data_IF_535113810152
#
_entry.id   IF_535113810152
#
_cell.length_a   1.000
_cell.length_b   1.000
_cell.length_c   1.000
_cell.angle_alpha   90.00
_cell.angle_beta   90.00
_cell.angle_gamma   90.00
#
_symmetry.space_group_name_H-M   'P 1'
#
loop_
_entity.id
_entity.type
_entity.pdbx_description
1 polymer ?
#
# COMPACT_ATOMS: atom_id res chain seq x y z
N UNK A 1 -0.60 25.41 10.06
CA UNK A 1 0.22 26.41 10.01
C UNK A 1 -0.19 27.51 9.65
N UNK A 2 0.74 28.71 9.87
CA UNK A 2 0.45 29.90 9.33
C UNK A 2 1.46 29.71 7.70
N UNK A 3 0.85 30.42 6.99
CA UNK A 3 1.27 30.57 5.25
C UNK A 3 2.73 31.27 5.53
N UNK A 4 3.19 32.22 6.26
CA UNK A 4 4.52 32.17 6.58
C UNK A 4 5.68 31.46 6.93
N UNK A 5 5.37 29.85 7.79
CA UNK A 5 5.89 28.92 7.81
C UNK A 5 6.07 27.87 6.54
N UNK A 6 4.85 27.81 5.67
CA UNK A 6 5.10 26.90 4.61
C UNK A 6 5.58 27.52 4.02
N UNK A 7 5.69 28.64 3.42
CA UNK A 7 7.45 29.37 2.64
C UNK A 7 8.14 29.02 2.96
N UNK A 8 8.98 28.86 4.01
CA UNK A 8 10.12 28.40 4.73
C UNK A 8 10.51 26.82 5.01
N UNK A 9 9.24 25.89 4.93
CA UNK A 9 9.10 24.67 4.78
C UNK A 9 9.51 24.40 2.80
N UNK A 10 9.09 25.14 2.34
CA UNK A 10 9.16 25.01 0.66
C UNK A 10 11.12 25.39 0.16
N UNK A 11 11.50 25.82 0.62
CA UNK A 11 12.56 26.49 0.78
C UNK A 11 13.66 25.33 1.59
N UNK A 12 13.56 24.93 2.72
CA UNK A 12 14.42 23.75 3.30
C UNK A 12 14.39 22.41 2.85
N UNK A 13 12.98 22.26 2.24
CA UNK A 13 13.11 20.86 2.09
C UNK A 13 13.55 20.58 0.92
N UNK A 14 13.32 21.24 -0.11
CA UNK A 14 14.00 21.27 -1.41
C UNK A 14 15.55 21.90 -1.78
N UNK A 15 16.11 22.86 -0.92
CA UNK A 15 17.50 23.21 -1.17
C UNK A 15 17.95 22.77 0.20
N UNK A 16 17.46 22.43 1.48
CA UNK A 16 18.46 22.07 2.10
C UNK A 16 19.04 22.92 2.82
N UNK A 17 18.33 24.51 2.72
CA UNK A 17 18.92 25.50 3.29
C UNK A 17 18.09 26.48 3.44
N UNK A 18 18.29 27.45 4.38
CA UNK A 18 17.76 28.82 4.91
C UNK A 18 17.98 30.32 4.38
N UNK A 19 17.87 30.64 3.82
CA UNK A 19 17.84 32.49 3.93
C UNK A 19 17.47 33.14 4.24
N UNK A 20 18.32 33.70 5.21
CA UNK A 20 17.21 34.79 6.08
C UNK A 20 18.26 36.21 5.46
N UNK A 21 17.22 37.36 5.19
CA UNK A 21 17.76 38.56 4.79
C UNK A 21 16.73 39.53 6.07
N UNK A 22 17.62 40.23 6.80
CA UNK A 22 17.10 40.80 7.97
C UNK A 22 18.26 41.91 8.66
N UNK A 23 17.73 42.59 8.80
CA UNK A 23 18.42 44.35 9.60
C UNK A 23 19.51 44.55 9.07
N UNK A 24 19.48 44.26 7.70
CA UNK A 24 21.19 44.41 6.92
C UNK A 24 22.06 42.87 6.78
N UNK A 25 21.80 41.94 7.36
CA UNK A 25 22.49 40.58 7.29
C UNK A 25 21.49 39.85 6.51
N UNK A 26 21.94 39.39 5.03
CA UNK A 26 21.57 38.74 4.03
C UNK A 26 22.68 37.49 4.21
N UNK A 27 22.14 36.09 5.16
CA UNK A 27 22.84 34.90 5.20
C UNK A 27 22.23 33.71 4.58
N UNK A 28 22.93 32.71 4.27
CA UNK A 28 22.35 31.43 3.82
C UNK A 28 23.02 30.48 4.95
N UNK A 29 21.35 30.04 5.17
CA UNK A 29 22.08 28.83 6.16
C UNK A 29 21.73 27.55 5.83
N UNK A 30 22.88 26.64 6.55
CA UNK A 30 22.49 25.42 6.28
C UNK A 30 21.52 24.40 6.87
N UNK A 31 20.63 23.59 6.18
CA UNK A 31 19.63 23.33 7.40
C UNK A 31 19.35 21.85 6.60
N UNK A 32 20.75 20.85 6.14
CA UNK A 32 20.95 19.85 6.29
C UNK A 32 20.32 18.74 7.27
N UNK A 33 18.54 18.59 7.47
CA UNK A 33 17.58 17.74 8.12
C UNK A 33 16.89 16.75 7.59
N UNK A 34 16.26 15.60 8.24
CA UNK A 34 15.76 14.88 7.76
C UNK A 34 14.47 14.88 8.06
N UNK A 35 12.84 15.13 7.62
CA UNK A 35 11.63 15.61 8.40
C UNK A 35 10.62 14.85 8.75
N UNK A 36 10.52 14.66 9.68
CA UNK A 36 9.17 13.44 10.17
C UNK A 36 8.06 14.42 10.44
N UNK A 37 7.17 14.25 9.31
CA UNK A 37 5.66 14.86 10.06
C UNK A 37 4.52 13.90 10.01
N UNK A 38 3.50 14.46 11.05
CA UNK A 38 2.22 13.99 11.49
C UNK A 38 0.90 14.84 11.00
N UNK A 39 0.42 14.43 10.85
CA UNK A 39 -0.95 15.58 9.92
C UNK A 39 -2.12 14.43 10.25
N UNK A 40 -3.11 15.59 11.17
CA UNK A 40 -4.43 14.55 10.85
C UNK A 40 -5.14 15.47 10.06
N UNK A 41 -6.39 14.92 9.57
CA UNK A 41 -6.93 14.77 8.34
C UNK A 41 -8.26 16.21 9.24
N UNK A 42 -8.92 16.95 8.04
CA UNK A 42 -9.38 18.26 8.78
C UNK A 42 -10.02 18.49 9.76
N UNK A 43 -11.24 16.90 9.45
CA UNK A 43 -12.62 16.78 9.98
C UNK A 43 -12.20 16.12 11.22
N UNK A 44 -11.12 15.77 11.40
CA UNK A 44 -10.11 14.79 12.58
C UNK A 44 -10.48 13.46 12.50
N UNK A 45 -11.74 12.88 11.58
CA UNK A 45 -11.72 11.66 11.24
C UNK A 45 -11.58 11.63 9.61
N UNK A 46 -11.19 10.71 9.20
CA UNK A 46 -10.82 10.17 7.45
C UNK A 46 -12.54 10.42 6.74
N UNK A 47 -12.65 11.01 6.24
CA UNK A 47 -14.32 10.93 5.77
C UNK A 47 -13.92 10.36 3.96
N UNK A 48 -14.59 9.30 4.12
CA UNK A 48 -13.66 8.11 2.57
C UNK A 48 -14.46 8.92 1.28
N UNK A 49 -16.08 9.51 1.83
CA UNK A 49 -16.45 10.48 0.72
C UNK A 49 -15.65 11.60 -0.22
N UNK A 50 -14.77 11.97 0.51
CA UNK A 50 -13.34 12.99 -0.04
C UNK A 50 -12.23 12.51 -0.61
N UNK A 51 -11.58 13.26 -1.63
CA UNK A 51 -10.16 13.07 -1.81
C UNK A 51 -9.36 12.88 -1.36
N UNK A 52 -8.00 12.18 -1.05
CA UNK A 52 -6.96 12.02 -0.14
C UNK A 52 -6.77 13.52 0.06
N UNK A 53 -6.73 14.13 -0.93
CA UNK A 53 -5.97 15.59 -1.06
C UNK A 53 -6.61 16.47 -0.37
N UNK A 54 -7.86 16.65 -0.56
CA UNK A 54 -8.94 17.50 0.24
C UNK A 54 -9.23 16.56 1.70
N UNK A 55 -8.97 15.38 2.24
CA UNK A 55 -8.69 15.66 3.61
C UNK A 55 -7.82 15.61 4.07
N UNK A 56 -6.37 16.03 3.67
CA UNK A 56 -5.22 16.68 4.09
C UNK A 56 -5.40 17.83 4.26
N UNK A 57 -5.92 18.55 2.85
CA UNK A 57 -5.81 20.22 2.52
C UNK A 57 -4.29 20.85 2.75
N UNK A 58 -3.63 19.71 2.01
CA UNK A 58 -2.47 20.36 1.74
C UNK A 58 -1.38 20.88 0.33
N UNK A 59 -1.21 21.77 -0.17
CA UNK A 59 -1.25 21.91 -1.40
C UNK A 59 -0.13 21.22 -2.41
N UNK A 60 -0.52 20.51 -3.45
CA UNK A 60 0.26 19.43 -3.80
C UNK A 60 1.73 19.90 -4.22
N UNK A 61 2.52 21.14 -4.20
CA UNK A 61 3.69 21.36 -4.17
C UNK A 61 4.39 21.13 -3.00
N UNK A 62 4.08 20.92 -1.39
CA UNK A 62 4.55 20.24 -0.74
C UNK A 62 4.06 18.88 -0.49
N UNK A 63 2.67 17.97 -0.57
CA UNK A 63 3.02 17.17 -0.74
C UNK A 63 3.74 16.16 -1.68
N UNK A 64 4.60 16.28 -3.22
CA UNK A 64 5.37 16.03 -3.70
C UNK A 64 6.83 16.11 -3.24
N UNK A 65 6.98 16.77 -1.99
CA UNK A 65 8.00 17.17 -1.23
C UNK A 65 8.40 15.89 -0.60
N UNK A 66 7.59 15.32 0.17
CA UNK A 66 7.42 14.10 1.02
C UNK A 66 8.07 12.86 0.09
N UNK A 67 8.88 12.04 0.54
CA UNK A 67 9.40 11.11 -0.10
C UNK A 67 8.31 9.79 0.09
N UNK A 68 7.66 9.76 1.24
CA UNK A 68 7.01 8.86 1.69
C UNK A 68 5.90 9.19 2.77
N UNK A 69 4.79 8.90 1.78
CA UNK A 69 3.59 9.58 2.93
C UNK A 69 2.57 8.06 3.09
N UNK A 70 2.80 7.78 4.83
CA UNK A 70 2.01 7.16 4.85
C UNK A 70 0.52 7.40 4.98
N UNK A 71 -0.74 6.73 5.15
CA UNK A 71 -1.97 7.11 5.87
C UNK A 71 -2.34 5.73 6.65
N UNK A 72 -2.30 6.42 7.80
CA UNK A 72 -2.89 5.55 9.14
C UNK A 72 -4.04 5.35 9.17
N UNK A 73 -4.77 4.76 8.86
CA UNK A 73 -6.16 4.49 8.90
C UNK A 73 -6.80 4.04 9.90
N UNK A 74 -7.76 4.28 10.93
CA UNK A 74 -7.87 3.44 11.89
C UNK A 74 -9.41 2.42 11.52
N UNK A 75 -9.01 1.42 11.00
CA UNK A 75 -10.62 0.35 10.99
C UNK A 75 -10.72 -0.20 12.20
N UNK A 76 -12.55 0.17 12.04
CA UNK A 76 -13.22 -0.69 13.73
C UNK A 76 -13.28 -1.67 13.15
N UNK A 77 -12.48 -2.99 13.90
CA UNK A 77 -12.54 -3.82 13.66
C UNK A 77 -12.25 -4.72 14.73
N UNK A 78 -13.65 -5.42 15.42
CA UNK A 78 -13.59 -6.05 17.19
C UNK A 78 -12.10 -7.26 17.24
N UNK A 79 -11.73 -7.58 15.69
CA UNK A 79 -10.63 -8.51 16.20
C UNK A 79 -9.40 -8.22 16.15
N UNK A 80 -9.05 -6.62 15.03
CA UNK A 80 -8.02 -6.08 15.26
C UNK A 80 -8.09 -5.06 16.65
N UNK A 81 -9.28 -4.50 17.54
CA UNK A 81 -9.29 -3.97 18.91
C UNK A 81 -8.84 -4.76 19.60
N UNK A 82 -9.68 -6.76 19.63
CA UNK A 82 -9.11 -7.34 20.95
C UNK A 82 -8.10 -8.04 20.46
N UNK A 83 -7.32 -7.90 19.78
CA UNK A 83 -5.62 -8.08 19.62
C UNK A 83 -4.73 -7.05 20.23
N UNK A 84 -4.74 -5.65 19.96
CA UNK A 84 -4.51 -4.51 19.89
C UNK A 84 -4.53 -4.48 21.87
N UNK A 85 -6.18 -4.77 22.16
CA UNK A 85 -6.31 -4.63 23.69
C UNK A 85 -5.30 -5.76 24.45
N UNK A 86 -5.29 -6.95 24.00
CA UNK A 86 -4.87 -7.94 24.67
C UNK A 86 -3.16 -7.53 24.77
N UNK A 87 -2.37 -7.19 23.67
CA UNK A 87 -1.04 -7.06 23.95
C UNK A 87 -0.82 -5.38 24.85
N UNK A 88 -1.57 -4.60 24.65
CA UNK A 88 -1.61 -3.06 25.58
C UNK A 88 -1.74 -3.52 27.49
N UNK A 89 -2.88 -4.77 27.66
CA UNK A 89 -3.16 -5.04 28.75
C UNK A 89 -1.74 -6.26 29.31
N UNK A 90 -1.30 -6.67 28.03
CA UNK A 90 -0.11 -7.54 28.03
C UNK A 90 1.03 -6.91 28.92
N UNK A 91 1.43 -5.82 28.70
CA UNK A 91 2.22 -5.11 28.85
C UNK A 91 2.63 -4.12 29.77
N UNK A 92 1.18 -4.03 30.75
CA UNK A 92 0.85 -3.40 31.97
C UNK A 92 0.99 -4.59 32.96
N UNK A 93 0.70 -5.99 32.72
CA UNK A 93 0.85 -7.43 33.61
C UNK A 93 2.09 -8.02 33.24
N UNK A 94 2.94 -7.88 32.30
CA UNK A 94 4.50 -8.23 31.98
C UNK A 94 5.78 -8.15 33.14
N UNK A 95 6.21 -8.99 33.67
CA UNK A 95 7.29 -8.72 34.71
C UNK A 95 8.31 -8.48 33.93
N UNK A 96 9.55 -7.51 33.92
CA UNK A 96 10.42 -7.33 33.60
C UNK A 96 11.64 -8.16 32.81
N UNK A 97 11.26 -9.01 33.33
CA UNK A 97 12.11 -10.60 33.10
C UNK A 97 11.62 -10.88 31.73
N UNK A 98 10.40 -10.88 31.37
CA UNK A 98 9.86 -11.29 29.86
C UNK A 98 10.01 -10.26 28.74
N UNK A 99 10.19 -9.22 29.06
CA UNK A 99 10.59 -7.87 28.29
C UNK A 99 11.81 -8.58 27.52
N UNK A 100 12.93 -9.03 28.53
CA UNK A 100 14.23 -8.93 27.97
C UNK A 100 14.68 -10.08 26.85
N UNK A 101 13.68 -11.32 26.80
CA UNK A 101 13.41 -12.20 25.81
C UNK A 101 13.18 -12.04 24.19
N UNK A 102 12.59 -10.93 24.22
CA UNK A 102 12.57 -10.46 22.86
C UNK A 102 12.94 -8.89 22.71
N UNK A 103 13.79 -8.36 23.35
CA UNK A 103 14.62 -7.49 22.98
C UNK A 103 15.85 -7.58 22.31
N UNK A 104 15.96 -7.35 20.93
CA UNK A 104 17.46 -6.52 20.32
C UNK A 104 17.89 -5.63 21.25
N UNK A 105 19.43 -6.11 22.45
CA UNK A 105 19.76 -4.65 22.64
C UNK A 105 19.80 -3.39 21.96
N UNK A 106 19.08 -2.17 22.33
CA UNK A 106 19.11 -1.00 22.36
C UNK A 106 20.62 -0.81 21.95
N UNK A 107 21.61 -0.61 22.99
CA UNK A 107 22.87 -0.63 22.88
C UNK A 107 23.35 -1.16 21.30
N UNK A 108 23.62 -2.36 21.23
CA UNK A 108 24.00 -2.84 19.62
C UNK A 108 23.07 -2.00 18.40
N UNK A 109 21.57 -1.87 18.39
CA UNK A 109 21.26 -1.42 17.73
C UNK A 109 21.46 -0.22 17.44
N UNK A 110 22.18 0.80 18.57
CA UNK A 110 22.45 2.33 18.31
C UNK A 110 24.31 2.59 17.40
N UNK A 111 24.86 1.27 17.95
CA UNK A 111 26.15 0.89 17.06
C UNK A 111 25.88 0.31 15.83
N UNK A 112 24.89 -0.59 15.58
CA UNK A 112 24.77 -0.79 14.57
C UNK A 112 24.65 0.29 13.29
N UNK A 113 23.66 1.21 13.61
CA UNK A 113 23.03 2.43 12.81
C UNK A 113 24.31 3.38 12.73
N UNK A 114 25.04 3.04 13.92
CA UNK A 114 26.13 4.48 13.31
C UNK A 114 26.79 3.66 12.70
N UNK A 115 27.47 2.54 12.67
CA UNK A 115 28.66 2.07 11.96
C UNK A 115 28.18 1.84 10.17
N UNK A 116 26.75 1.48 10.24
CA UNK A 116 26.28 1.58 9.09
C UNK A 116 26.09 3.00 7.98
N UNK A 117 26.30 3.91 9.05
CA UNK A 117 26.11 5.78 8.67
C UNK A 117 27.61 5.67 8.45
N UNK A 118 28.76 5.64 9.36
CA UNK A 118 29.98 5.97 8.69
C UNK A 118 30.56 5.31 7.72
N UNK A 119 30.51 4.37 7.64
CA UNK A 119 31.50 3.32 7.32
C UNK A 119 30.74 2.95 5.81
N UNK A 120 29.57 2.96 5.16
CA UNK A 120 28.97 2.51 4.41
C UNK A 120 28.29 3.77 3.31
N UNK A 121 28.66 3.41 2.06
CA UNK A 121 28.07 4.13 1.10
C UNK A 121 28.05 3.47 -0.26
N UNK A 122 26.61 2.84 -0.44
CA UNK A 122 26.54 2.09 -1.43
C UNK A 122 26.77 2.69 -3.00
N UNK A 123 26.41 2.00 -4.14
CA UNK A 123 26.58 2.50 -5.39
C UNK A 123 25.76 1.62 -6.25
N UNK A 124 25.33 2.37 -6.91
CA UNK A 124 24.00 1.75 -7.82
C UNK A 124 24.97 0.73 -8.72
N UNK A 125 24.75 -0.81 -8.67
CA UNK A 125 24.71 -1.25 -9.90
C UNK A 125 23.90 -1.25 -10.93
N UNK A 126 24.43 -2.07 -12.17
CA UNK A 126 23.54 -1.65 -13.52
C UNK A 126 22.21 -2.25 -13.67
N UNK A 127 22.34 -3.40 -12.78
CA UNK A 127 21.44 -4.31 -12.72
C UNK A 127 19.83 -2.99 -11.78
N UNK A 128 20.40 -2.48 -11.04
CA UNK A 128 19.52 -1.70 -10.21
C UNK A 128 19.14 -0.53 -11.08
N UNK A 129 19.94 0.22 -11.70
CA UNK A 129 19.91 1.26 -12.59
C UNK A 129 18.49 0.54 -13.50
N UNK A 130 18.91 -0.09 -14.46
CA UNK A 130 17.75 -0.56 -15.16
C UNK A 130 16.24 -0.75 -14.32
N UNK A 131 16.45 -1.33 -13.40
CA UNK A 131 15.24 -1.17 -12.74
C UNK A 131 14.62 -0.31 -12.32
N UNK A 132 15.65 0.73 -11.80
CA UNK A 132 14.96 1.90 -11.17
C UNK A 132 13.63 2.87 -12.58
N UNK A 133 14.55 2.34 -14.11
CA UNK A 133 14.09 3.54 -14.66
C UNK A 133 12.89 2.35 -14.99
N UNK A 134 12.86 0.95 -15.35
CA UNK A 134 11.60 0.58 -15.45
C UNK A 134 10.50 0.79 -14.34
N UNK A 135 10.83 0.77 -12.94
CA UNK A 135 9.96 0.84 -12.24
C UNK A 135 9.24 2.61 -12.30
N UNK A 136 9.93 3.88 -12.66
CA UNK A 136 9.46 5.18 -12.93
C UNK A 136 8.82 5.08 -13.93
N UNK A 137 8.74 4.49 -15.02
CA UNK A 137 8.32 4.57 -16.43
C UNK A 137 7.03 3.82 -16.24
N UNK A 138 6.61 2.98 -15.55
CA UNK A 138 5.68 1.97 -14.77
C UNK A 138 4.58 3.05 -14.13
N UNK A 139 5.29 3.80 -13.15
CA UNK A 139 4.74 4.78 -12.51
C UNK A 139 3.92 5.62 -13.02
N UNK A 140 4.95 6.53 -14.22
CA UNK A 140 4.14 7.40 -14.81
C UNK A 140 3.19 6.79 -16.25
N UNK A 141 3.32 5.20 -16.23
CA UNK A 141 1.95 4.74 -17.36
C UNK A 141 0.84 5.04 -16.14
N UNK A 142 0.86 4.13 -14.83
CA UNK A 142 -0.49 4.13 -14.20
C UNK A 142 -0.91 5.86 -13.81
N UNK A 143 0.28 6.69 -13.84
CA UNK A 143 -0.39 7.36 -13.29
C UNK A 143 -1.39 8.48 -14.78
N UNK A 144 -0.61 8.77 -15.81
CA UNK A 144 -1.57 8.99 -16.82
C UNK A 144 -2.73 8.39 -16.96
N UNK A 145 -2.93 7.25 -16.66
CA UNK A 145 -4.14 6.81 -17.01
C UNK A 145 -5.47 6.78 -15.93
N UNK A 146 -4.72 7.76 -14.73
CA UNK A 146 -5.80 7.57 -13.55
C UNK A 146 -6.02 9.09 -12.97
N UNK A 147 -6.18 10.22 -13.74
CA UNK A 147 -6.12 11.85 -13.40
C UNK A 147 -5.48 11.93 -11.75
N UNK A 148 -4.98 10.91 -11.12
CA UNK A 148 -3.97 10.92 -9.63
C UNK A 148 -2.60 11.45 -10.14
N UNK A 149 -2.35 12.37 -9.42
CA UNK A 149 -0.92 13.26 -9.32
C UNK A 149 0.42 11.95 -10.21
N UNK A 150 0.49 13.28 -11.46
CA UNK A 150 1.49 12.60 -12.70
C UNK A 150 2.87 12.43 -11.55
N UNK A 151 3.22 11.66 -11.71
CA UNK A 151 4.47 10.48 -11.33
C UNK A 151 5.98 11.93 -11.60
N UNK A 152 6.12 12.72 -10.54
CA UNK A 152 6.82 13.58 -10.79
C UNK A 152 8.85 13.49 -10.30
N UNK A 153 9.43 13.50 -10.97
CA UNK A 153 11.10 13.24 -11.00
C UNK A 153 11.49 12.53 -9.94
N UNK A 154 10.99 14.07 -8.75
CA UNK A 154 11.10 13.46 -7.15
C UNK A 154 11.33 11.94 -6.73
N UNK A 155 9.97 11.39 -7.48
CA UNK A 155 9.57 9.89 -6.66
C UNK A 155 10.88 9.21 -7.26
N UNK A 156 11.47 9.59 -8.66
CA UNK A 156 12.93 8.42 -8.67
C UNK A 156 14.08 8.63 -7.91
N UNK A 157 14.09 9.92 -7.47
CA UNK A 157 14.99 10.83 -6.42
C UNK A 157 14.93 10.02 -5.47
N UNK A 158 13.71 10.07 -4.46
CA UNK A 158 12.74 9.20 -3.35
C UNK A 158 13.19 7.51 -3.40
N UNK A 159 12.54 6.80 -4.09
CA UNK A 159 13.24 5.44 -4.80
C UNK A 159 14.90 5.01 -4.55
N UNK A 160 16.05 6.18 -5.45
CA UNK A 160 16.65 5.85 -4.91
C UNK A 160 17.79 6.05 -3.77
N UNK A 161 17.07 7.09 -3.13
CA UNK A 161 17.68 7.53 -1.64
C UNK A 161 16.98 6.17 -0.67
N UNK A 162 15.79 5.58 -1.05
CA UNK A 162 15.40 4.21 -0.36
C UNK A 162 16.15 2.83 -0.60
N UNK A 163 16.28 3.12 -1.95
CA UNK A 163 17.14 1.69 -2.29
C UNK A 163 18.72 1.47 -1.95
N UNK A 164 19.26 3.26 -1.46
CA UNK A 164 20.53 3.15 -1.10
C UNK A 164 20.54 2.92 0.54
N UNK A 165 19.31 3.73 1.19
CA UNK A 165 18.85 2.58 2.25
C UNK A 165 19.14 1.88 2.65
N UNK A 166 18.33 1.30 2.02
CA UNK A 166 18.15 -0.64 2.67
C UNK A 166 19.47 -1.16 2.40
N UNK A 167 20.32 -0.61 0.97
CA UNK A 167 21.07 -1.05 0.36
C UNK A 167 22.34 -1.13 2.00
N UNK A 168 21.81 0.23 2.37
CA UNK A 168 22.89 0.27 3.91
C UNK A 168 23.00 0.19 4.89
N UNK A 169 21.62 -0.55 5.03
CA UNK A 169 21.00 -1.49 6.33
C UNK A 169 21.74 -2.62 6.31
N UNK A 170 21.71 -3.31 5.12
CA UNK A 170 22.25 -5.06 4.96
C UNK A 170 24.17 -5.09 5.05
N UNK A 171 24.63 -3.58 5.29
CA UNK A 171 25.98 -3.52 5.39
C UNK A 171 26.49 -3.74 3.70
N UNK A 172 25.97 -3.42 2.93
CA UNK A 172 26.17 -3.44 1.52
C UNK A 172 26.52 -2.61 0.98
N UNK A 173 27.53 -2.76 0.20
CA UNK A 173 28.55 -1.29 -0.76
C UNK A 173 27.76 -1.08 -1.64
N UNK A 174 27.16 -2.11 -2.48
CA UNK A 174 26.53 -2.18 -4.09
C UNK A 174 24.87 -2.54 -3.72
N UNK A 175 23.96 -1.75 -4.33
CA UNK A 175 22.95 -1.07 -4.21
C UNK A 175 22.16 -2.28 -5.43
N UNK A 176 22.00 -3.56 -4.77
CA UNK A 176 21.10 -4.95 -5.72
C UNK A 176 19.71 -4.53 -6.18
N UNK A 177 18.88 -5.67 -6.95
CA UNK A 177 18.07 -5.32 -7.52
C UNK A 177 17.06 -5.26 -6.37
N UNK A 178 17.27 -6.28 -5.62
CA UNK A 178 16.02 -6.67 -4.49
C UNK A 178 15.67 -5.00 -3.41
N UNK A 179 16.56 -4.57 -3.22
CA UNK A 179 16.64 -3.03 -2.87
C UNK A 179 15.94 -2.28 -2.78
N UNK A 180 15.94 -2.35 -4.85
CA UNK A 180 15.27 -1.49 -5.86
C UNK A 180 13.45 -2.03 -5.73
N UNK A 181 13.18 -3.66 -5.54
CA UNK A 181 12.04 -4.09 -5.59
C UNK A 181 11.62 -3.83 -4.06
N UNK A 182 12.21 -3.54 -2.87
CA UNK A 182 11.66 -3.77 -1.61
C UNK A 182 11.43 -1.92 -1.27
N UNK A 183 12.42 -0.79 -1.90
CA UNK A 183 11.67 0.43 -1.74
C UNK A 183 10.66 0.32 -2.89
N UNK A 184 10.35 -0.34 -3.50
CA UNK A 184 9.08 0.03 -4.86
C UNK A 184 8.19 -0.92 -3.88
N UNK A 185 8.29 -1.52 -3.24
CA UNK A 185 7.29 -2.30 -2.48
C UNK A 185 6.88 -1.09 -0.78
N UNK A 186 7.17 -0.83 -0.53
CA UNK A 186 7.65 0.43 0.46
C UNK A 186 6.16 1.44 0.07
N UNK A 187 7.17 2.06 -1.32
CA UNK A 187 6.36 3.06 -2.30
C UNK A 187 4.83 2.61 -2.21
N UNK A 188 4.91 1.91 -3.00
CA UNK A 188 3.70 1.35 -3.40
C UNK A 188 2.57 1.06 -2.23
N UNK A 189 2.87 0.82 -0.98
CA UNK A 189 2.26 0.56 -0.11
C UNK A 189 1.45 1.80 0.59
N UNK A 190 2.87 2.78 0.47
CA UNK A 190 2.23 4.03 1.15
C UNK A 190 1.47 4.72 0.03
N UNK A 191 1.42 4.94 -1.22
CA UNK A 191 0.33 4.97 -2.79
C UNK A 191 -0.70 4.36 -2.81
N UNK A 192 -0.61 2.68 -1.84
CA UNK A 192 -2.06 1.71 -1.76
C UNK A 192 -3.07 2.09 -0.93
N UNK A 193 -2.36 2.31 0.17
CA UNK A 193 -3.35 2.99 1.09
C UNK A 193 -3.87 4.43 1.01
N UNK A 194 -3.70 4.84 -0.22
CA UNK A 194 -4.03 6.39 -1.25
C UNK A 194 -5.24 5.65 -2.14
N UNK A 195 -5.26 4.52 -2.38
CA UNK A 195 -5.37 3.74 -3.16
C UNK A 195 -7.34 4.09 -3.44
N UNK A 196 -7.88 5.56 -4.25
CA UNK A 196 -8.89 6.07 -4.69
C UNK A 196 -9.37 4.96 -6.02
N UNK A 197 -10.35 4.66 -5.67
CA UNK A 197 -11.19 3.65 -7.05
C UNK A 197 -10.96 4.83 -8.23
N UNK A 198 -10.70 4.40 -9.43
CA UNK A 198 -10.42 4.81 -10.73
C UNK A 198 -11.20 5.18 -11.47
N UNK A 199 -12.89 5.54 -11.23
CA UNK A 199 -14.30 6.04 -11.71
C UNK A 199 -14.43 7.21 -10.64
N UNK A 200 -13.99 6.71 -9.20
CA UNK A 200 -14.76 8.03 -8.36
C UNK A 200 -13.77 8.77 -7.38
N UNK A 201 -12.45 8.15 -7.62
CA UNK A 201 -11.58 9.15 -6.68
C UNK A 201 -11.68 9.14 -4.90
N UNK A 202 -13.18 8.05 -4.67
CA UNK A 202 -13.04 7.78 -3.44
C UNK A 202 -12.41 6.41 -2.68
N UNK A 203 -11.84 6.79 -1.67
CA UNK A 203 -10.37 5.75 -0.87
C UNK A 203 -12.18 4.79 -0.64
N UNK A 204 -12.00 3.39 -0.67
CA UNK A 204 -12.93 2.39 -0.20
C UNK A 204 -12.66 1.60 0.75
N UNK A 205 -12.72 1.75 2.07
CA UNK A 205 -11.96 1.05 3.32
C UNK A 205 -12.03 0.28 3.29
N UNK A 206 -12.82 -0.93 2.61
CA UNK A 206 -13.15 -2.12 2.33
C UNK A 206 -11.79 -3.12 1.10
N UNK A 207 -11.56 -2.39 0.63
CA UNK A 207 -10.43 -2.76 -0.06
C UNK A 207 -9.26 -3.35 0.85
N UNK A 208 -8.97 -2.62 1.78
CA UNK A 208 -8.05 -2.81 2.96
C UNK A 208 -8.36 -3.38 3.94
N UNK A 209 -9.43 -4.11 4.50
CA UNK A 209 -9.79 -4.53 5.64
C UNK A 209 -10.02 -6.27 4.69
N UNK A 210 -10.28 -6.46 3.38
CA UNK A 210 -10.64 -7.66 2.65
C UNK A 210 -10.12 -7.96 1.46
N UNK A 211 -8.95 -7.07 1.04
CA UNK A 211 -8.13 -7.48 -0.24
C UNK A 211 -9.32 -7.01 -1.63
N UNK A 212 -10.25 -6.84 -1.16
CA UNK A 212 -11.15 -7.00 -2.65
C UNK A 212 -11.83 -5.65 -3.20
N UNK A 213 -11.97 -5.24 -4.01
CA UNK A 213 -12.28 -3.83 -4.69
C UNK A 213 -13.69 -4.04 -4.41
N UNK A 214 -14.94 -2.88 -4.43
CA UNK A 214 -16.47 -3.30 -4.43
C UNK A 214 -16.54 -3.63 -5.77
N UNK A 215 -15.95 -3.26 -6.96
CA UNK A 215 -16.06 -3.55 -7.95
C UNK A 215 -16.06 -4.60 -8.26
N UNK A 216 -14.54 -5.72 -7.54
CA UNK A 216 -14.33 -7.27 -7.70
C UNK A 216 -15.81 -7.70 -7.05
N UNK A 217 -16.29 -7.42 -5.46
CA UNK A 217 -17.42 -7.59 -4.90
C UNK A 217 -18.38 -8.00 -6.03
N UNK A 218 -19.10 -7.03 -6.20
CA UNK A 218 -19.82 -6.81 -7.59
C UNK A 218 -19.89 -7.54 -8.64
N UNK A 219 -18.68 -7.88 -8.94
CA UNK A 219 -18.51 -8.93 -10.51
C UNK A 219 -18.59 -10.44 -9.52
N UNK A 220 -17.83 -10.48 -8.70
CA UNK A 220 -18.03 -11.78 -7.81
C UNK A 220 -20.08 -12.60 -7.48
N UNK A 221 -20.25 -11.48 -7.56
CA UNK A 221 -21.82 -11.76 -7.07
C UNK A 221 -22.18 -12.02 -8.37
N UNK A 222 -22.31 -11.10 -9.27
CA UNK A 222 -22.63 -11.48 -10.54
C UNK A 222 -22.39 -12.28 -11.27
N UNK A 223 -21.48 -12.85 -11.25
CA UNK A 223 -20.22 -14.59 -11.55
C UNK A 223 -21.36 -15.13 -10.70
N UNK A 224 -21.60 -15.12 -9.69
CA UNK A 224 -21.68 -16.07 -8.25
C UNK A 224 -23.65 -16.86 -9.27
N UNK A 225 -23.97 -15.11 -9.24
CA UNK A 225 -25.91 -15.13 -9.96
C UNK A 225 -25.88 -15.81 -11.11
N UNK A 226 -24.83 -15.10 -11.99
CA UNK A 226 -24.73 -15.86 -13.66
C UNK A 226 -24.50 -17.59 -13.66
N UNK A 227 -23.43 -18.04 -12.97
CA UNK A 227 -23.42 -19.14 -12.04
C UNK A 227 -24.57 -20.18 -11.64
N UNK A 228 -25.31 -19.57 -10.76
CA UNK A 228 -26.56 -20.03 -10.43
C UNK A 228 -27.43 -20.13 -11.46
N UNK A 229 -27.95 -19.06 -12.19
CA UNK A 229 -28.75 -19.39 -13.00
C UNK A 229 -28.30 -20.51 -14.18
N UNK A 230 -27.17 -20.68 -14.95
CA UNK A 230 -26.75 -21.61 -15.51
C UNK A 230 -26.90 -22.89 -14.83
N UNK A 231 -26.84 -22.83 -13.67
CA UNK A 231 -27.53 -24.47 -12.67
C UNK A 231 -28.41 -24.46 -12.98
N UNK A 232 -29.15 -23.51 -12.64
CA UNK A 232 -30.65 -23.94 -12.52
C UNK A 232 -31.40 -24.51 -13.81
N UNK A 233 -31.10 -23.49 -14.90
CA UNK A 233 -31.48 -24.20 -16.53
C UNK A 233 -31.34 -25.50 -16.74
N UNK A 234 -29.89 -25.82 -16.57
CA UNK A 234 -29.20 -27.72 -16.48
C UNK A 234 -29.54 -28.42 -16.11
N UNK A 235 -31.04 -28.20 -15.21
CA UNK A 235 -31.59 -29.39 -14.50
C UNK A 235 -30.47 -30.50 -13.78
N UNK A 236 -31.88 -31.22 -13.11
CA UNK A 236 -30.89 -32.00 -11.85
C UNK A 236 -30.06 -33.33 -12.58
N UNK A 237 -28.58 -32.68 -12.92
CA UNK A 237 -27.72 -33.90 -13.01
C UNK A 237 -27.03 -33.99 -11.86
N UNK A 238 -26.97 -35.12 -11.48
CA UNK A 238 -26.27 -35.47 -9.85
C UNK A 238 -24.81 -35.17 -9.23
N UNK A 239 -23.97 -35.07 -10.43
CA UNK A 239 -22.57 -34.99 -10.63
C UNK A 239 -22.22 -34.20 -11.97
N UNK A 240 -21.39 -33.06 -11.91
CA UNK A 240 -20.65 -32.52 -12.77
C UNK A 240 -19.79 -32.14 -12.45
N UNK A 241 -18.60 -32.24 -13.79
CA UNK A 241 -16.96 -32.37 -13.42
C UNK A 241 -16.80 -30.64 -13.57
N UNK A 242 -15.87 -29.80 -12.69
CA UNK A 242 -15.92 -29.24 -12.43
C UNK A 242 -15.28 -27.99 -13.49
N UNK A 243 -13.91 -29.14 -14.58
CA UNK A 243 -13.38 -28.39 -15.70
C UNK A 243 -14.77 -28.30 -16.93
N UNK A 244 -15.22 -29.27 -17.22
CA UNK A 244 -16.66 -29.05 -18.18
C UNK A 244 -17.30 -27.48 -17.66
N UNK A 245 -17.75 -27.70 -16.62
CA UNK A 245 -18.53 -26.55 -16.16
C UNK A 245 -17.89 -25.27 -16.05
N UNK A 246 -16.67 -25.36 -15.64
CA UNK A 246 -15.94 -24.12 -16.40
C UNK A 246 -15.88 -23.57 -17.80
N UNK A 247 -15.71 -24.77 -18.86
CA UNK A 247 -15.48 -24.84 -20.06
C UNK A 247 -16.74 -24.18 -20.51
N UNK A 248 -18.35 -24.68 -20.03
CA UNK A 248 -19.73 -24.22 -20.33
C UNK A 248 -19.97 -22.99 -19.93
N UNK A 249 -19.14 -22.49 -18.65
CA UNK A 249 -20.03 -21.10 -18.05
C UNK A 249 -18.83 -20.02 -19.21
N UNK A 250 -17.38 -20.21 -19.37
CA UNK A 250 -17.24 -19.24 -20.18
C UNK A 250 -17.42 -19.48 -21.93
N UNK A 251 -17.92 -20.30 -22.48
CA UNK A 251 -18.95 -20.09 -23.68
C UNK A 251 -20.15 -19.24 -23.50
N UNK A 252 -20.78 -19.67 -22.75
CA UNK A 252 -21.82 -18.70 -21.95
C UNK A 252 -21.48 -17.54 -21.84
N UNK A 253 -20.58 -17.05 -21.32
CA UNK A 253 -20.49 -15.92 -20.51
C UNK A 253 -19.80 -14.90 -21.45
N UNK A 254 -19.94 -13.41 -22.04
CA UNK A 254 -20.21 -12.68 -22.71
C UNK A 254 -17.89 -11.79 -22.29
N UNK A 255 -17.46 -12.51 -21.09
CA UNK A 255 -16.62 -11.22 -20.39
C UNK A 255 -15.88 -12.86 -19.75
N UNK A 256 -14.77 -12.45 -20.32
CA UNK A 256 -13.36 -13.47 -20.02
C UNK A 256 -13.16 -13.28 -18.05
N UNK A 257 -13.30 -14.50 -17.67
CA UNK A 257 -13.56 -15.12 -16.70
C UNK A 257 -12.64 -15.68 -16.38
N UNK A 258 -11.70 -15.62 -14.88
CA UNK A 258 -10.30 -16.29 -14.71
C UNK A 258 -10.94 -17.76 -13.69
N UNK A 259 -10.13 -18.48 -13.82
CA UNK A 259 -10.27 -19.75 -12.97
C UNK A 259 -10.17 -19.36 -11.56
N UNK A 260 -9.54 -18.56 -11.27
CA UNK A 260 -9.27 -18.28 -9.44
C UNK A 260 -11.23 -17.61 -9.04
N UNK A 261 -11.64 -17.04 -10.07
CA UNK A 261 -12.81 -16.01 -10.41
C UNK A 261 -14.13 -16.92 -9.71
N UNK A 262 -14.14 -18.15 -10.71
CA UNK A 262 -14.84 -19.32 -10.82
C UNK A 262 -14.79 -20.42 -9.47
N UNK A 263 -13.42 -20.39 -9.14
CA UNK A 263 -13.11 -20.92 -8.23
C UNK A 263 -14.13 -20.65 -6.70
N UNK A 264 -13.63 -19.04 -6.95
CA UNK A 264 -14.06 -18.39 -5.69
C UNK A 264 -15.87 -18.47 -5.40
N UNK A 265 -16.44 -17.93 -6.69
CA UNK A 265 -17.91 -18.10 -7.11
C UNK A 265 -18.68 -19.68 -6.61
N UNK A 266 -17.74 -20.52 -6.90
CA UNK A 266 -18.35 -21.90 -6.48
C UNK A 266 -18.49 -22.14 -4.81
N UNK A 267 -17.31 -21.69 -4.00
CA UNK A 267 -17.24 -21.60 -2.65
C UNK A 267 -18.19 -20.63 -2.20
N UNK A 268 -18.31 -19.59 -2.97
CA UNK A 268 -19.63 -18.53 -2.58
C UNK A 268 -21.44 -19.83 -2.11
N UNK A 269 -21.15 -20.22 -3.17
CA UNK A 269 -22.48 -20.99 -3.77
C UNK A 269 -22.45 -22.30 -2.32
N UNK A 270 -21.33 -22.86 -2.28
CA UNK A 270 -21.05 -23.93 -1.08
C UNK A 270 -21.58 -23.00 0.38
N UNK A 271 -20.73 -22.02 0.50
CA UNK A 271 -21.41 -21.13 1.59
C UNK A 271 -22.91 -21.00 1.41
N UNK A 272 -23.34 -21.00 0.48
CA UNK A 272 -24.95 -20.87 0.30
C UNK A 272 -25.98 -22.20 0.32
N UNK A 273 -25.29 -23.23 0.83
CA UNK A 273 -25.42 -24.79 0.98
C UNK A 273 -26.19 -25.00 -0.22
N UNK A 274 -25.91 -24.24 -1.54
CA UNK A 274 -26.45 -24.89 -2.97
C UNK A 274 -25.59 -26.27 -3.57
N UNK A 275 -24.60 -26.40 -3.24
CA UNK A 275 -23.41 -27.03 -3.84
C UNK A 275 -22.35 -27.79 -2.84
N UNK A 276 -22.62 -29.12 -3.66
CA UNK A 276 -21.73 -29.56 -2.30
C UNK A 276 -20.64 -30.06 -3.64
N UNK A 277 -19.17 -29.44 -3.31
CA UNK A 277 -18.30 -29.67 -4.36
C UNK A 277 -16.95 -30.88 -3.64
N UNK A 278 -17.35 -31.97 -4.21
CA UNK A 278 -16.59 -33.17 -3.74
C UNK A 278 -15.25 -33.29 -4.73
N UNK A 279 -14.07 -32.79 -4.36
CA UNK A 279 -12.93 -32.79 -5.35
C UNK A 279 -13.27 -31.77 -7.06
N UNK A 280 -12.87 -32.59 -7.73
CA UNK A 280 -13.71 -32.59 -8.93
C UNK A 280 -14.81 -32.61 -9.39
N UNK A 281 -15.94 -33.37 -8.64
CA UNK A 281 -17.30 -33.06 -8.89
C UNK A 281 -18.33 -32.35 -8.15
N UNK A 282 -18.89 -31.49 -8.68
CA UNK A 282 -19.95 -30.24 -8.48
C UNK A 282 -21.30 -31.35 -8.21
N UNK A 283 -22.00 -31.22 -7.04
CA UNK A 283 -23.64 -31.32 -6.90
C UNK A 283 -24.36 -30.51 -6.41
N UNK A 284 -25.34 -30.81 -7.08
CA UNK A 284 -26.62 -29.59 -6.41
C UNK A 284 -27.14 -30.30 -5.11
N UNK A 285 -27.74 -29.23 -4.13
CA UNK A 285 -28.15 -29.63 -3.21
C UNK A 285 -29.48 -28.91 -3.39
N UNK A 286 -31.05 -29.50 -3.16
CA UNK A 286 -31.94 -29.10 -3.30
C UNK A 286 -32.25 -28.64 -1.39
#
# INVERSE_FOLDING_TARGET
>A
MNDSTRSILHEVMEQQTLSIAKAGIICQLNARTSILAAANPVKSQWDTKLTTVENIQLPHTLLSRFDLIFLMLDPQDEAYDRRLAKHLVSLYHQTREEEEEELVDMSILKDYIAYARIHIQPKLSEEASQRLIQAYVEMRKVGSSRGAVSAYPRQLESLIRLAEAHAKMRFSNIVEKVDVEEARRLHREALKQSATDPKTGLIDVNILATGLSVSDRQRRIEIAKALKTMLQSKGQAPNMDAQRLFEDFREGSDAPVTRDQFDDALRQLKDEDFLIVTGRTVRIII
#
